data_IF_614494043820
#
_entry.id   IF_614494043820
#
_cell.length_a   1.000
_cell.length_b   1.000
_cell.length_c   1.000
_cell.angle_alpha   90.00
_cell.angle_beta   90.00
_cell.angle_gamma   90.00
#
_symmetry.space_group_name_H-M   'P 1'
#
loop_
_entity.id
_entity.type
_entity.pdbx_description
1 polymer ?
#
# COMPACT_ATOMS: atom_id res chain seq x y z
N UNK A 1 2.72 33.37 4.88
CA UNK A 1 1.19 32.84 4.78
C UNK A 1 0.48 31.87 4.35
N UNK A 2 1.83 30.29 3.96
CA UNK A 2 1.47 29.63 3.03
C UNK A 2 1.27 27.93 4.30
N UNK A 3 1.58 28.18 5.01
CA UNK A 3 1.93 27.38 5.99
C UNK A 3 0.12 26.81 6.52
N UNK A 4 -0.21 25.49 6.71
CA UNK A 4 -1.23 24.78 6.97
C UNK A 4 -2.61 24.93 5.97
N UNK A 5 -2.06 25.65 4.75
CA UNK A 5 -3.64 25.73 3.56
C UNK A 5 -3.65 24.72 3.02
N UNK A 6 -4.37 23.97 2.76
CA UNK A 6 -4.54 22.33 2.18
C UNK A 6 -4.41 22.60 0.19
N UNK A 7 -4.54 23.81 -0.06
CA UNK A 7 -4.83 24.11 -1.70
C UNK A 7 -3.31 24.85 -1.85
N UNK A 8 -2.23 24.40 -1.51
CA UNK A 8 -0.84 25.23 -1.32
C UNK A 8 -0.18 25.36 -3.07
N UNK A 9 -0.78 24.37 -3.37
CA UNK A 9 -0.61 24.31 -5.09
C UNK A 9 -1.06 25.55 -6.06
N UNK A 10 -2.47 25.37 -5.70
CA UNK A 10 -3.29 26.89 -6.16
C UNK A 10 -3.12 28.31 -5.93
N UNK A 11 -2.37 28.15 -4.30
CA UNK A 11 -2.20 29.24 -3.74
C UNK A 11 -0.62 30.36 -4.30
N UNK A 12 -0.17 29.21 -4.57
CA UNK A 12 1.55 29.64 -4.82
C UNK A 12 1.41 29.88 -6.18
N UNK A 13 0.55 29.89 -7.04
CA UNK A 13 0.51 29.59 -8.56
C UNK A 13 -0.24 31.25 -8.47
N UNK A 14 -0.89 31.37 -7.58
CA UNK A 14 -1.95 32.61 -7.54
C UNK A 14 -0.81 33.97 -7.31
N UNK A 15 0.14 33.50 -6.55
CA UNK A 15 1.27 34.45 -5.89
C UNK A 15 2.43 34.31 -7.24
N UNK A 16 2.67 33.59 -8.07
CA UNK A 16 3.54 34.01 -9.52
C UNK A 16 2.70 34.29 -10.83
N UNK A 17 1.48 33.75 -10.48
CA UNK A 17 0.95 34.03 -11.82
C UNK A 17 -0.78 34.94 -12.04
N UNK A 18 -0.49 35.62 -10.77
CA UNK A 18 -1.66 36.30 -10.53
C UNK A 18 -3.44 35.06 -10.28
N UNK A 19 -4.10 35.70 -10.08
CA UNK A 19 -5.78 35.44 -9.94
C UNK A 19 -5.74 34.55 -10.99
N UNK A 20 -6.11 34.91 -12.14
CA UNK A 20 -6.34 34.00 -13.43
C UNK A 20 -5.10 32.90 -13.92
N UNK A 21 -4.05 32.96 -13.42
CA UNK A 21 -3.12 31.75 -13.36
C UNK A 21 -3.30 30.52 -12.34
N UNK A 22 -3.48 31.20 -11.30
CA UNK A 22 -3.55 30.38 -10.09
C UNK A 22 -5.27 29.43 -10.64
N UNK A 23 -6.06 29.93 -10.91
CA UNK A 23 -7.18 29.47 -11.25
C UNK A 23 -7.16 27.96 -12.52
N UNK A 24 -6.48 28.66 -13.64
CA UNK A 24 -6.19 27.65 -13.88
C UNK A 24 -5.15 26.33 -14.07
N UNK A 25 -4.15 27.06 -13.09
CA UNK A 25 -3.77 25.95 -12.68
C UNK A 25 -4.21 24.97 -11.52
N UNK A 26 -5.15 25.58 -10.48
CA UNK A 26 -5.98 24.80 -9.96
C UNK A 26 -6.78 23.65 -10.64
N UNK A 27 -7.64 24.04 -12.14
CA UNK A 27 -8.35 23.65 -13.23
C UNK A 27 -7.14 22.16 -13.36
N UNK A 28 -5.96 22.35 -14.04
CA UNK A 28 -5.30 21.69 -14.26
C UNK A 28 -4.65 20.63 -13.09
N UNK A 29 -4.42 20.67 -12.04
CA UNK A 29 -4.74 20.21 -10.51
C UNK A 29 -5.75 19.22 -10.44
N UNK A 30 -6.81 19.52 -10.51
CA UNK A 30 -8.26 18.84 -10.03
C UNK A 30 -8.82 18.09 -11.85
N UNK A 31 -7.76 18.38 -12.42
CA UNK A 31 -8.33 17.13 -13.64
C UNK A 31 -7.09 16.27 -13.61
N UNK A 32 -5.93 16.36 -12.76
CA UNK A 32 -4.95 15.38 -12.86
C UNK A 32 -5.08 14.50 -11.64
N UNK A 33 -5.66 15.18 -10.76
CA UNK A 33 -5.91 14.52 -9.36
C UNK A 33 -7.40 13.31 -9.84
N UNK A 34 -8.49 14.02 -10.61
CA UNK A 34 -9.30 12.94 -11.12
C UNK A 34 -8.96 11.79 -11.62
N UNK A 35 -8.09 12.38 -12.56
CA UNK A 35 -7.48 10.75 -13.88
C UNK A 35 -6.62 10.08 -13.12
N UNK A 36 -5.93 10.63 -12.07
CA UNK A 36 -4.82 9.22 -10.98
C UNK A 36 -5.70 8.75 -9.93
N UNK A 37 -6.79 9.25 -9.39
CA UNK A 37 -7.86 8.02 -8.92
C UNK A 37 -8.19 7.59 -9.43
N UNK A 38 -9.15 7.79 -11.00
CA UNK A 38 -9.77 7.01 -12.03
C UNK A 38 -8.94 5.76 -11.64
N UNK A 39 -7.62 5.75 -12.04
CA UNK A 39 -6.65 4.82 -12.52
C UNK A 39 -6.24 4.01 -11.13
N UNK A 40 -6.54 4.54 -10.04
CA UNK A 40 -5.96 4.12 -8.52
C UNK A 40 -7.30 3.05 -8.33
N UNK A 41 -8.40 3.33 -8.40
CA UNK A 41 -9.94 2.69 -8.48
C UNK A 41 -9.87 1.24 -9.17
N UNK A 42 -9.05 1.28 -10.68
CA UNK A 42 -8.83 0.25 -11.07
C UNK A 42 -7.91 -0.62 -10.60
N UNK A 43 -7.34 -0.70 -10.25
CA UNK A 43 -6.12 -1.09 -9.95
C UNK A 43 -6.10 -1.74 -8.81
N UNK A 44 -6.65 -0.75 -7.85
CA UNK A 44 -7.14 -1.51 -6.05
C UNK A 44 -7.90 -2.87 -6.24
N UNK A 45 -9.07 -3.11 -6.74
CA UNK A 45 -9.71 -4.56 -6.30
C UNK A 45 -8.83 -5.66 -7.04
N UNK A 46 -8.02 -5.32 -7.64
CA UNK A 46 -7.25 -6.74 -8.34
C UNK A 46 -6.32 -7.13 -7.17
N UNK A 47 -5.78 -6.31 -6.29
CA UNK A 47 -4.96 -7.00 -5.52
C UNK A 47 -6.31 -7.73 -4.32
N UNK A 48 -7.22 -7.11 -3.65
CA UNK A 48 -8.09 -8.24 -2.45
C UNK A 48 -8.49 -9.29 -3.63
N UNK A 49 -8.82 -9.39 -5.35
CA UNK A 49 -8.89 -10.30 -5.95
C UNK A 49 -7.60 -11.56 -6.18
N UNK A 50 -6.63 -10.93 -5.94
CA UNK A 50 -5.54 -12.12 -6.14
C UNK A 50 -5.11 -12.47 -4.47
N UNK A 51 -5.49 -11.44 -3.07
CA UNK A 51 -5.64 -12.22 -2.15
C UNK A 51 -6.70 -13.15 -1.92
N UNK A 52 -7.87 -13.11 -2.54
CA UNK A 52 -9.05 -14.06 -2.45
C UNK A 52 -8.71 -15.43 -3.39
N UNK A 53 -8.07 -15.38 -4.23
CA UNK A 53 -7.40 -16.72 -4.83
C UNK A 53 -6.73 -17.53 -3.62
N UNK A 54 -5.76 -16.64 -3.30
CA UNK A 54 -4.92 -17.22 -2.46
C UNK A 54 -5.11 -17.95 -1.21
N UNK A 55 -6.00 -17.16 -0.80
CA UNK A 55 -6.90 -17.83 0.88
C UNK A 55 -8.23 -18.02 0.28
N UNK A 56 -8.24 -19.63 0.96
CA UNK A 56 -9.60 -19.99 0.89
C UNK A 56 -10.69 -19.01 1.56
N UNK A 57 -10.80 -18.47 3.04
CA UNK A 57 -11.46 -17.48 3.50
C UNK A 57 -11.55 -16.33 2.80
N UNK A 58 -11.21 -15.83 2.02
CA UNK A 58 -11.45 -15.12 1.23
C UNK A 58 -11.70 -15.28 -0.14
N UNK A 59 -12.03 -16.44 -0.35
CA UNK A 59 -12.42 -16.68 -2.09
C UNK A 59 -13.44 -16.22 -2.40
N UNK A 60 -14.46 -15.47 -1.26
CA UNK A 60 -15.43 -14.76 -1.97
C UNK A 60 -15.19 -13.24 -2.97
N UNK A 61 -13.98 -12.67 -2.47
CA UNK A 61 -13.42 -11.58 -2.83
C UNK A 61 -12.76 -12.24 -4.65
N UNK A 62 -12.03 -13.12 -4.55
CA UNK A 62 -12.15 -13.87 -5.85
C UNK A 62 -13.73 -14.14 -6.86
N UNK A 63 -14.76 -13.55 -6.62
CA UNK A 63 -15.44 -13.80 -7.11
C UNK A 63 -15.63 -13.03 -8.53
N UNK A 64 -15.69 -13.48 -9.85
CA UNK A 64 -15.62 -12.40 -11.24
C UNK A 64 -16.74 -12.38 -11.61
N UNK A 65 -17.52 -11.46 -12.00
CA UNK A 65 -18.36 -11.65 -13.10
C UNK A 65 -17.93 -11.73 -14.57
N UNK A 66 -19.52 -12.16 -15.52
CA UNK A 66 -18.96 -12.65 -17.12
C UNK A 66 -17.61 -12.13 -17.91
N UNK A 67 -17.42 -10.32 -17.21
CA UNK A 67 -16.10 -9.50 -17.91
C UNK A 67 -14.79 -9.89 -17.02
N UNK A 68 -14.76 -10.76 -16.56
CA UNK A 68 -13.60 -10.90 -15.28
C UNK A 68 -13.54 -10.19 -14.13
N UNK A 69 -14.54 -8.95 -14.02
CA UNK A 69 -14.93 -7.98 -12.99
C UNK A 69 -14.75 -8.50 -11.65
N UNK A 70 -13.95 -8.04 -10.54
CA UNK A 70 -14.28 -8.41 -9.38
C UNK A 70 -15.35 -7.85 -8.97
N UNK A 71 -16.70 -7.85 -8.74
CA UNK A 71 -17.08 -6.67 -8.40
C UNK A 71 -17.65 -6.66 -6.93
N UNK A 72 -17.36 -8.11 -6.00
CA UNK A 72 -17.03 -7.68 -4.34
C UNK A 72 -16.15 -7.08 -4.16
N UNK A 73 -15.09 -6.95 -4.81
CA UNK A 73 -13.69 -5.91 -4.35
C UNK A 73 -13.73 -4.77 -4.37
N UNK A 74 -14.71 -4.83 -5.64
CA UNK A 74 -15.22 -2.69 -6.03
C UNK A 74 -15.86 -2.62 -5.01
N UNK A 75 -16.78 -3.52 -4.20
CA UNK A 75 -17.91 -2.68 -3.97
C UNK A 75 -17.25 -2.52 -2.33
N UNK A 76 -16.48 -3.39 -1.97
CA UNK A 76 -15.62 -3.53 -0.36
C UNK A 76 -15.21 -2.35 -0.44
N UNK A 77 -14.15 -2.31 -1.14
CA UNK A 77 -13.34 -1.35 -1.38
C UNK A 77 -14.09 0.34 -1.48
N UNK A 78 -14.94 0.61 -2.52
CA UNK A 78 -15.83 1.85 -2.36
C UNK A 78 -16.60 2.22 -1.19
N UNK A 79 -16.62 1.03 -0.68
CA UNK A 79 -17.42 1.09 1.08
C UNK A 79 -16.50 2.03 1.83
N UNK A 80 -15.38 0.77 2.17
CA UNK A 80 -14.66 1.72 3.33
C UNK A 80 -13.62 2.98 2.58
N UNK A 81 -13.61 3.25 1.49
CA UNK A 81 -13.03 4.40 0.98
C UNK A 81 -14.64 5.64 1.03
N UNK A 82 -15.20 5.61 0.99
CA UNK A 82 -16.33 6.26 1.70
C UNK A 82 -16.45 6.28 3.00
N UNK A 83 -16.43 5.68 3.45
CA UNK A 83 -15.93 5.42 4.96
C UNK A 83 -15.09 6.52 5.60
N UNK A 84 -13.54 6.05 4.61
CA UNK A 84 -12.72 6.84 5.38
C UNK A 84 -13.00 8.62 5.31
N UNK A 85 -13.04 9.03 4.05
CA UNK A 85 -13.60 10.25 3.56
C UNK A 85 -14.57 11.08 4.31
N UNK A 86 -15.60 10.03 5.03
CA UNK A 86 -16.60 10.99 5.59
C UNK A 86 -16.66 11.06 7.16
N UNK A 87 -15.47 9.86 7.40
CA UNK A 87 -15.28 9.83 8.70
C UNK A 87 -13.79 10.54 9.23
N UNK A 88 -12.70 10.55 8.98
CA UNK A 88 -11.18 10.58 8.70
C UNK A 88 -10.70 12.05 8.73
N UNK A 89 -9.87 12.20 9.20
CA UNK A 89 -9.24 13.75 8.81
C UNK A 89 -8.00 13.75 8.01
N UNK A 90 -8.23 14.29 6.88
CA UNK A 90 -7.26 14.18 5.59
C UNK A 90 -6.00 13.73 6.22
N UNK A 91 -5.17 14.53 7.15
CA UNK A 91 -3.70 14.06 7.91
C UNK A 91 -3.68 13.12 8.72
N UNK A 92 -4.50 12.48 9.21
CA UNK A 92 -4.57 11.03 10.01
C UNK A 92 -4.13 10.05 8.55
N UNK A 93 -5.28 10.46 7.30
CA UNK A 93 -5.18 9.23 6.11
C UNK A 93 -4.15 9.20 5.46
N UNK A 94 -3.16 10.23 5.32
CA UNK A 94 -2.09 10.25 4.55
C UNK A 94 -1.34 10.21 5.52
N UNK A 95 -1.01 10.00 6.74
CA UNK A 95 -0.19 9.46 7.66
C UNK A 95 -0.12 8.25 7.65
N UNK A 96 -1.09 7.48 8.18
CA UNK A 96 -1.52 5.90 7.98
C UNK A 96 -1.62 5.65 7.12
N UNK A 97 -1.59 5.99 5.83
CA UNK A 97 -1.06 5.49 4.56
C UNK A 97 -0.16 5.24 4.17
N UNK A 98 0.81 6.64 4.27
CA UNK A 98 1.89 6.74 3.98
C UNK A 98 3.49 5.77 4.81
N UNK A 99 2.98 5.79 6.29
CA UNK A 99 3.33 4.73 7.11
C UNK A 99 3.28 3.54 7.10
N UNK A 100 2.11 2.88 6.41
CA UNK A 100 1.76 1.52 5.79
C UNK A 100 2.36 1.19 4.70
N UNK A 101 2.57 2.07 3.91
CA UNK A 101 3.61 1.64 2.87
C UNK A 101 4.84 1.76 2.64
N UNK A 102 5.47 2.78 3.71
CA UNK A 102 6.92 2.43 3.50
C UNK A 102 7.10 1.15 4.56
N UNK A 103 6.32 0.74 5.63
CA UNK A 103 6.28 -0.48 6.41
C UNK A 103 6.02 -1.74 5.39
N UNK A 104 5.21 -1.72 4.40
CA UNK A 104 5.02 -2.41 3.45
C UNK A 104 6.49 -2.66 2.11
N UNK A 105 6.58 -1.45 2.34
CA UNK A 105 7.48 -1.43 1.17
C UNK A 105 9.05 -2.15 1.66
N UNK A 106 9.92 -1.50 3.39
CA UNK A 106 10.81 -1.83 3.83
C UNK A 106 10.74 -3.59 4.31
N UNK A 107 9.57 -4.34 4.64
CA UNK A 107 9.30 -5.66 4.62
C UNK A 107 9.51 -6.36 3.30
N UNK A 108 9.15 -5.87 2.09
CA UNK A 108 9.50 -6.20 1.41
C UNK A 108 10.93 -6.60 0.69
N UNK A 109 11.95 -5.30 0.12
CA UNK A 109 12.78 -5.22 0.08
C UNK A 109 13.89 -5.83 0.93
N UNK A 110 13.32 -6.34 2.46
CA UNK A 110 13.90 -6.90 3.33
C UNK A 110 14.10 -8.67 3.39
N UNK A 111 12.28 -9.28 2.94
CA UNK A 111 11.96 -10.20 2.09
C UNK A 111 13.53 -10.48 1.09
N UNK A 112 13.59 -9.91 0.01
CA UNK A 112 13.92 -10.13 -0.99
C UNK A 112 15.61 -10.41 -0.48
N UNK A 113 15.83 -9.47 0.66
CA UNK A 113 17.40 -9.43 0.66
C UNK A 113 17.52 -10.95 1.70
N UNK A 114 16.93 -11.23 2.43
CA UNK A 114 16.69 -12.48 3.18
C UNK A 114 16.43 -13.83 2.16
N UNK A 115 15.91 -13.77 1.27
CA UNK A 115 15.71 -14.42 0.20
C UNK A 115 17.01 -15.01 -0.90
N UNK A 116 17.77 -13.71 -0.62
CA UNK A 116 18.72 -13.82 -1.70
C UNK A 116 20.07 -14.08 -1.00
N UNK A 117 20.08 -13.68 0.41
CA UNK A 117 21.22 -14.42 1.34
C UNK A 117 20.97 -15.82 1.20
N UNK A 118 19.74 -16.82 1.58
CA UNK A 118 19.58 -17.99 1.80
C UNK A 118 19.71 -18.69 0.78
N UNK A 119 19.45 -18.05 -0.63
CA UNK A 119 19.93 -18.91 -2.06
C UNK A 119 21.39 -18.51 -2.36
N UNK A 120 22.17 -18.61 -1.53
CA UNK A 120 23.38 -18.18 -1.74
C UNK A 120 24.06 -19.33 -2.69
N UNK A 121 23.95 -20.38 -3.09
CA UNK A 121 24.42 -21.86 -3.71
C UNK A 121 24.62 -21.89 -4.79
N UNK A 122 23.90 -21.25 -5.86
CA UNK A 122 24.43 -20.93 -7.35
C UNK A 122 24.64 -19.49 -8.00
N UNK A 123 25.84 -19.36 -8.05
CA UNK A 123 26.88 -18.82 -8.86
C UNK A 123 26.71 -17.09 -8.70
N UNK A 124 27.81 -17.25 -8.06
CA UNK A 124 28.22 -15.44 -8.05
C UNK A 124 28.70 -15.04 -8.93
N UNK A 125 27.48 -14.55 -9.36
CA UNK A 125 28.37 -13.28 -10.89
C UNK A 125 28.31 -11.61 -10.45
N UNK A 126 29.29 -11.24 -10.89
CA UNK A 126 29.41 -9.98 -10.37
C UNK A 126 28.17 -8.72 -9.92
N UNK A 127 27.15 -8.86 -9.99
CA UNK A 127 25.75 -8.15 -9.83
C UNK A 127 25.83 -8.69 -8.37
N UNK A 128 26.46 -9.26 -7.33
CA UNK A 128 26.52 -9.60 -6.44
C UNK A 128 26.13 -7.86 -5.60
N UNK A 129 27.60 -7.23 -5.83
CA UNK A 129 27.91 -5.73 -4.92
C UNK A 129 26.26 -4.79 -5.39
N UNK A 130 26.58 -5.15 -7.00
CA UNK A 130 25.49 -4.07 -7.34
C UNK A 130 23.92 -4.06 -7.11
N UNK A 131 23.86 -5.42 -6.40
CA UNK A 131 22.11 -5.34 -5.40
C UNK A 131 22.23 -5.35 -3.81
N UNK A 132 23.01 -5.93 -3.75
CA UNK A 132 23.40 -5.50 -1.58
C UNK A 132 23.56 -3.96 -1.39
N UNK A 133 24.40 -3.08 -2.38
CA UNK A 133 24.54 -1.64 -1.67
C UNK A 133 22.95 -0.86 -1.85
N UNK A 134 22.62 -0.47 -3.08
CA UNK A 134 21.36 0.19 -3.12
C UNK A 134 20.33 -0.72 -1.78
N UNK A 135 20.05 -1.81 -1.63
CA UNK A 135 19.18 -2.44 -1.14
C UNK A 135 19.81 -2.16 0.62
N UNK A 136 20.61 -2.20 1.03
CA UNK A 136 21.23 -2.15 2.47
C UNK A 136 20.85 -0.42 2.88
N UNK A 137 21.31 0.33 1.53
CA UNK A 137 21.22 2.07 1.51
C UNK A 137 19.58 1.94 1.62
N UNK A 138 18.69 1.58 0.85
CA UNK A 138 17.66 2.09 0.83
C UNK A 138 16.45 1.35 2.48
N UNK A 139 17.00 -0.04 2.74
CA UNK A 139 16.23 0.05 3.88
C UNK A 139 17.19 0.79 5.31
N UNK A 140 18.26 1.37 4.90
CA UNK A 140 18.84 2.59 6.04
C UNK A 140 17.84 3.51 6.44
N UNK A 141 17.45 4.07 4.94
CA UNK A 141 16.80 5.23 4.51
C UNK A 141 15.53 4.95 5.19
N UNK A 142 14.57 3.64 5.11
CA UNK A 142 13.08 3.20 5.04
C UNK A 142 13.08 3.37 7.17
N UNK A 143 14.43 2.21 7.63
CA UNK A 143 14.65 2.65 9.21
C UNK A 143 14.50 3.90 9.49
N UNK A 144 15.01 5.20 8.97
CA UNK A 144 15.24 6.17 9.38
C UNK A 144 13.73 6.84 8.82
N UNK A 145 13.33 6.66 8.20
CA UNK A 145 11.88 7.39 8.07
C UNK A 145 10.87 7.28 9.18
N UNK A 146 11.06 5.19 9.19
CA UNK A 146 9.73 5.02 10.45
C UNK A 146 10.43 5.52 11.60
N UNK A 147 11.22 5.80 12.03
CA UNK A 147 12.02 6.38 13.08
C UNK A 147 11.26 7.30 13.50
N UNK A 148 10.97 8.03 12.69
CA UNK A 148 10.86 9.53 12.75
C UNK A 148 9.80 9.77 12.64
N UNK A 149 8.85 9.03 11.17
CA UNK A 149 7.61 8.89 11.08
C UNK A 149 6.76 8.39 12.93
N UNK A 150 7.05 7.40 13.22
CA UNK A 150 6.71 7.37 14.44
C UNK A 150 6.86 8.10 15.78
N UNK A 151 8.06 8.84 16.11
CA UNK A 151 8.19 9.35 17.29
C UNK A 151 7.36 11.20 16.51
N UNK A 152 7.09 11.33 15.16
CA UNK A 152 6.27 12.96 14.88
C UNK A 152 4.84 12.50 15.39
N UNK A 153 4.33 11.06 14.79
CA UNK A 153 2.55 10.55 14.81
C UNK A 153 2.37 9.49 15.97
N UNK A 154 2.63 9.28 16.91
CA UNK A 154 2.64 8.12 17.72
C UNK A 154 1.37 7.06 17.23
N UNK A 155 0.09 8.21 17.96
CA UNK A 155 -1.05 7.36 17.64
C UNK A 155 -1.73 6.13 15.95
N UNK A 156 -0.97 7.49 15.26
CA UNK A 156 -1.28 7.17 13.74
C UNK A 156 -0.18 5.97 12.95
N UNK A 157 1.12 5.51 13.65
CA UNK A 157 2.29 5.07 13.49
C UNK A 157 1.49 3.19 13.84
N UNK A 158 1.37 3.50 15.43
CA UNK A 158 1.11 2.62 15.99
C UNK A 158 -0.25 1.86 15.51
N UNK A 159 -1.19 2.29 14.65
CA UNK A 159 -2.25 1.92 13.74
C UNK A 159 -1.97 1.20 12.50
N UNK A 160 -0.70 1.57 12.11
CA UNK A 160 0.34 1.06 10.58
C UNK A 160 0.86 -0.45 11.82
N UNK A 161 1.33 -0.33 12.59
CA UNK A 161 2.03 -1.58 13.02
C UNK A 161 0.16 -2.96 13.32
N UNK A 162 -0.63 -1.83 14.03
CA UNK A 162 -1.77 -2.99 14.12
C UNK A 162 -2.77 -3.38 13.22
N UNK A 163 -2.07 -2.87 12.07
CA UNK A 163 -2.77 -3.44 10.39
C UNK A 163 -2.23 -4.34 10.13
N UNK A 164 -0.55 -4.33 10.23
CA UNK A 164 -0.02 -5.80 10.45
C UNK A 164 0.30 -6.57 11.27
N UNK A 165 -0.32 -6.51 12.43
CA UNK A 165 -0.98 -7.34 13.77
C UNK A 165 -1.60 -8.38 13.02
N UNK A 166 -3.05 -7.34 12.73
CA UNK A 166 -4.30 -7.83 12.36
C UNK A 166 -3.74 -9.10 11.06
N UNK A 167 -3.30 -8.52 9.87
CA UNK A 167 -2.75 -9.26 8.92
C UNK A 167 -2.13 -10.71 9.04
N UNK A 168 -1.06 -10.54 10.28
CA UNK A 168 -0.58 -11.57 10.39
C UNK A 168 -1.45 -12.75 11.32
N UNK A 169 -2.03 -12.47 12.68
CA UNK A 169 -3.66 -12.45 12.84
C UNK A 169 -4.53 -13.59 11.96
N UNK A 170 -4.83 -12.80 10.85
CA UNK A 170 -5.73 -13.62 10.20
C UNK A 170 -5.01 -14.63 9.10
N UNK A 171 -3.66 -14.65 8.98
CA UNK A 171 -2.96 -15.64 7.69
C UNK A 171 -2.93 -16.69 9.24
N UNK A 172 -2.33 -16.72 10.09
CA UNK A 172 -2.37 -17.93 11.38
C UNK A 172 -3.70 -17.98 11.46
N UNK A 173 -4.73 -17.83 11.91
CA UNK A 173 -6.17 -18.18 11.63
C UNK A 173 -6.68 -18.96 10.92
N UNK A 174 -6.25 -18.75 9.58
CA UNK A 174 -6.56 -19.06 8.14
C UNK A 174 -5.66 -20.62 8.35
N UNK A 175 -4.38 -20.46 8.56
CA UNK A 175 -3.24 -21.45 7.87
C UNK A 175 -3.74 -22.62 9.55
N UNK A 176 -4.17 -22.31 11.10
CA UNK A 176 -4.33 -22.98 11.74
C UNK A 176 -6.05 -23.50 11.37
N UNK A 177 -6.86 -22.93 10.79
CA UNK A 177 -8.77 -23.43 10.45
C UNK A 177 -8.43 -24.06 9.31
N UNK A 178 -7.99 -23.73 8.41
CA UNK A 178 -7.70 -24.83 7.31
C UNK A 178 -6.73 -25.30 6.79
N UNK A 179 -5.59 -25.51 7.49
CA UNK A 179 -4.00 -25.89 7.10
C UNK A 179 -3.56 -27.57 7.48
N UNK A 180 -5.80 -28.35 7.93
CA UNK A 180 -5.56 -29.72 8.00
C UNK A 180 -5.96 -30.18 6.86
N UNK A 181 -6.70 -29.26 6.09
CA UNK A 181 -6.99 -30.15 4.66
C UNK A 181 -5.54 -30.02 3.40
N UNK A 182 -4.71 -29.55 3.75
CA UNK A 182 -3.71 -29.54 2.43
C UNK A 182 -2.89 -30.20 2.37
N UNK A 183 -2.56 -31.35 3.39
CA UNK A 183 -2.09 -32.80 3.05
C UNK A 183 -2.58 -33.71 2.22
N UNK A 184 -3.97 -33.34 1.73
CA UNK A 184 -4.89 -34.28 0.98
C UNK A 184 -5.07 -34.18 -0.26
N UNK A 185 -4.61 -32.68 -0.85
CA UNK A 185 -4.53 -32.66 -2.32
C UNK A 185 -3.45 -32.63 -2.66
N UNK A 186 -2.20 -32.62 -2.11
CA UNK A 186 -1.01 -32.85 -2.67
C UNK A 186 -0.70 -34.82 -2.75
N UNK A 187 -1.65 -35.10 -2.31
CA UNK A 187 -1.29 -36.75 -2.22
C UNK A 187 -2.54 -37.40 -3.73
N UNK A 188 -3.02 -36.37 -4.23
CA UNK A 188 -3.71 -36.68 -5.46
C UNK A 188 -3.27 -36.04 -7.08
N UNK A 189 -2.42 -35.63 -6.97
CA UNK A 189 -1.22 -35.04 -7.92
C UNK A 189 0.07 -36.16 -7.91
#
# INVERSE_FOLDING_TARGET
>A
ELAGKKEIGLISAGYIFGEKGGNMMGMCIAFLLVSAVSSMVMAGPRVIESMGKDLRPLRFFSITNKNGIPFIAIIVQSVIAIVLVLTAKFDFVLQFTSFSLNLFTFLTVLGIFFIKLKKNTEIVSSKFFLFYIPAILFLVFQVWILYFGFKLKMEESLLGLVNIGVGLLFWLIATFAFGNKNKTLENKI
#
